data_IF_868779790128
#
_entry.id   IF_868779790128
#
_cell.length_a   1.000
_cell.length_b   1.000
_cell.length_c   1.000
_cell.angle_alpha   90.00
_cell.angle_beta   90.00
_cell.angle_gamma   90.00
#
_symmetry.space_group_name_H-M   'P 1'
#
loop_
_entity.id
_entity.type
_entity.pdbx_description
1 polymer ?
#
# COMPACT_ATOMS: atom_id res chain seq x y z
N UNK A 1 -19.14 -86.28 -9.86
CA UNK A 1 -20.44 -86.34 -9.27
C UNK A 1 -20.70 -84.72 -8.99
N UNK A 2 -21.89 -84.44 -9.34
CA UNK A 2 -22.60 -83.23 -9.71
C UNK A 2 -21.59 -81.87 -10.13
N UNK A 3 -23.11 -81.94 -11.11
CA UNK A 3 -22.80 -80.25 -12.07
C UNK A 3 -23.71 -79.24 -11.20
N UNK A 4 -23.09 -77.88 -11.55
CA UNK A 4 -24.36 -76.97 -12.32
C UNK A 4 -23.60 -75.67 -11.92
N UNK A 5 -23.39 -74.97 -13.60
CA UNK A 5 -24.15 -73.71 -14.07
C UNK A 5 -23.12 -72.05 -13.84
N UNK A 6 -23.38 -71.39 -14.73
CA UNK A 6 -24.05 -70.79 -15.74
C UNK A 6 -22.63 -70.30 -16.50
N UNK A 7 -22.33 -70.21 -17.81
CA UNK A 7 -22.91 -68.84 -19.19
C UNK A 7 -23.17 -67.93 -19.18
N UNK A 8 -23.01 -67.20 -19.53
CA UNK A 8 -22.30 -67.28 -21.18
C UNK A 8 -22.32 -65.37 -21.62
N UNK A 9 -22.20 -64.87 -22.54
CA UNK A 9 -22.05 -64.16 -23.72
C UNK A 9 -22.29 -62.58 -23.41
N UNK A 10 -21.04 -61.95 -23.87
CA UNK A 10 -21.35 -61.09 -25.02
C UNK A 10 -20.14 -60.24 -25.50
N UNK A 11 -19.72 -61.22 -27.01
CA UNK A 11 -18.63 -60.54 -27.64
C UNK A 11 -19.29 -60.34 -29.20
N UNK A 12 -19.44 -58.86 -29.25
CA UNK A 12 -19.65 -58.29 -30.80
C UNK A 12 -18.59 -57.13 -31.08
N UNK A 13 -17.88 -57.50 -32.20
CA UNK A 13 -17.80 -56.37 -33.31
C UNK A 13 -16.81 -55.24 -32.97
N UNK A 14 -15.88 -54.78 -33.40
CA UNK A 14 -15.30 -54.17 -34.39
C UNK A 14 -14.36 -54.19 -35.10
N UNK A 15 -14.39 -54.38 -36.38
CA UNK A 15 -13.02 -54.89 -37.56
C UNK A 15 -12.87 -53.24 -38.09
N UNK A 16 -11.74 -52.87 -38.36
CA UNK A 16 -11.03 -52.01 -39.29
C UNK A 16 -11.57 -50.23 -39.15
N UNK A 17 -10.63 -49.49 -38.79
CA UNK A 17 -10.23 -48.01 -39.94
C UNK A 17 -9.01 -47.80 -39.15
N UNK A 18 -7.88 -47.54 -39.68
CA UNK A 18 -6.95 -47.07 -39.65
C UNK A 18 -7.22 -45.93 -39.92
N UNK A 19 -7.53 -44.54 -39.06
CA UNK A 19 -7.54 -43.11 -39.47
C UNK A 19 -6.41 -42.94 -38.50
N UNK A 20 -5.39 -42.41 -39.74
CA UNK A 20 -3.95 -41.30 -39.41
C UNK A 20 -4.70 -40.53 -38.72
N UNK A 21 -4.12 -40.38 -37.20
CA UNK A 21 -3.61 -39.22 -36.53
C UNK A 21 -3.33 -37.92 -37.37
N UNK A 22 -3.99 -37.25 -37.93
CA UNK A 22 -3.33 -35.96 -38.77
C UNK A 22 -3.16 -34.88 -37.05
N UNK A 23 -2.08 -34.15 -37.09
CA UNK A 23 -2.08 -33.64 -36.15
C UNK A 23 -2.77 -32.75 -36.24
N UNK A 24 -4.12 -32.12 -35.75
CA UNK A 24 -5.13 -31.17 -35.24
C UNK A 24 -4.59 -30.03 -35.80
N UNK A 25 -4.35 -28.99 -36.95
CA UNK A 25 -4.39 -27.85 -37.18
C UNK A 25 -4.72 -26.96 -36.95
N UNK A 26 -4.21 -26.23 -35.82
CA UNK A 26 -5.44 -25.23 -35.17
C UNK A 26 -5.91 -24.32 -35.90
N UNK A 27 -7.18 -24.92 -36.04
CA UNK A 27 -8.09 -23.27 -36.38
C UNK A 27 -7.74 -22.36 -35.71
N UNK A 28 -6.89 -21.64 -36.23
CA UNK A 28 -6.89 -20.18 -35.28
C UNK A 28 -8.20 -19.36 -35.47
N UNK A 29 -8.60 -19.39 -34.64
CA UNK A 29 -9.98 -18.11 -34.19
C UNK A 29 -9.62 -16.80 -35.75
N UNK A 30 -9.95 -16.38 -36.81
CA UNK A 30 -9.64 -15.41 -37.04
C UNK A 30 -10.28 -14.17 -36.28
N UNK A 31 -9.32 -13.58 -36.06
CA UNK A 31 -9.51 -12.26 -35.02
C UNK A 31 -10.28 -11.47 -36.23
N UNK A 32 -11.25 -11.39 -36.94
CA UNK A 32 -11.58 -10.68 -37.85
C UNK A 32 -12.34 -9.18 -36.75
N UNK A 33 -12.20 -9.14 -35.80
CA UNK A 33 -13.58 -8.16 -35.39
C UNK A 33 -12.64 -6.95 -34.21
N UNK A 34 -12.63 -6.24 -34.03
CA UNK A 34 -11.92 -5.37 -32.93
C UNK A 34 -12.89 -5.02 -31.68
N UNK A 35 -12.26 -5.42 -30.40
CA UNK A 35 -12.40 -5.17 -29.12
C UNK A 35 -13.74 -3.99 -28.88
N UNK A 36 -13.18 -3.40 -29.49
CA UNK A 36 -13.47 -1.91 -29.01
C UNK A 36 -15.01 -1.62 -29.72
N UNK A 37 -14.87 -1.62 -31.22
CA UNK A 37 -16.14 -1.23 -32.07
C UNK A 37 -16.91 -1.95 -32.28
N UNK A 38 -16.21 -3.75 -32.33
CA UNK A 38 -17.27 -4.83 -33.00
C UNK A 38 -16.48 -4.80 -34.60
N UNK A 39 -16.27 -3.62 -35.63
CA UNK A 39 -16.07 -4.06 -36.77
C UNK A 39 -14.66 -4.94 -37.25
N UNK A 40 -15.40 -4.88 -38.73
CA UNK A 40 -13.94 -5.85 -39.02
C UNK A 40 -12.69 -5.01 -38.76
N UNK A 41 -11.96 -5.61 -38.93
CA UNK A 41 -10.17 -5.31 -38.58
C UNK A 41 -9.86 -5.42 -40.47
N UNK A 42 -9.70 -4.61 -40.92
CA UNK A 42 -9.38 -4.92 -42.78
C UNK A 42 -8.20 -5.15 -42.62
N UNK A 43 -6.63 -4.46 -42.13
CA UNK A 43 -5.39 -3.59 -42.15
C UNK A 43 -4.46 -4.45 -41.17
N UNK A 44 -4.59 -3.37 -40.16
CA UNK A 44 -3.75 -3.75 -39.35
C UNK A 44 -4.20 -3.54 -37.55
N UNK A 45 -4.06 -4.87 -37.02
CA UNK A 45 -4.60 -5.61 -35.79
C UNK A 45 -3.67 -4.85 -34.56
N UNK A 46 -3.84 -4.26 -33.80
CA UNK A 46 -3.02 -4.16 -32.61
C UNK A 46 -3.30 -5.22 -31.62
N UNK A 47 -2.75 -5.52 -30.90
CA UNK A 47 -3.49 -6.24 -29.27
C UNK A 47 -2.40 -5.31 -27.89
N UNK A 48 -3.95 -5.16 -27.24
CA UNK A 48 -3.71 -4.44 -26.25
C UNK A 48 -4.12 -5.71 -25.05
N UNK A 49 -3.04 -5.67 -23.88
CA UNK A 49 -3.33 -6.36 -22.83
C UNK A 49 -5.00 -5.74 -22.41
N UNK A 50 -5.79 -6.41 -21.91
CA UNK A 50 -7.06 -6.72 -21.18
C UNK A 50 -6.67 -6.78 -19.29
N UNK A 51 -5.86 -6.02 -18.89
CA UNK A 51 -5.19 -6.23 -17.22
C UNK A 51 -6.54 -6.71 -16.21
N UNK A 52 -7.97 -6.68 -16.55
CA UNK A 52 -9.07 -7.02 -16.14
C UNK A 52 -8.88 -9.17 -16.10
N UNK A 53 -8.66 -9.22 -17.54
CA UNK A 53 -8.83 -10.11 -18.19
C UNK A 53 -7.89 -11.35 -18.54
N UNK A 54 -6.71 -10.65 -18.17
CA UNK A 54 -5.09 -11.04 -17.86
C UNK A 54 -5.20 -11.56 -20.02
N UNK A 55 -5.60 -11.31 -20.71
CA UNK A 55 -5.29 -11.92 -22.08
C UNK A 55 -5.47 -10.20 -22.98
N UNK A 56 -4.71 -10.67 -24.21
CA UNK A 56 -5.20 -9.53 -25.45
C UNK A 56 -5.90 -10.16 -25.88
N UNK A 57 -6.39 -8.49 -26.44
CA UNK A 57 -7.38 -8.37 -27.39
C UNK A 57 -7.07 -7.75 -28.58
N UNK A 58 -7.71 -8.43 -29.17
CA UNK A 58 -7.47 -7.26 -31.03
C UNK A 58 -8.12 -5.94 -30.74
N UNK A 59 -7.49 -4.89 -31.23
CA UNK A 59 -8.12 -3.44 -31.53
C UNK A 59 -7.52 -2.79 -33.13
N UNK A 60 -8.57 -2.33 -33.45
CA UNK A 60 -8.25 -1.54 -35.16
C UNK A 60 -7.42 -0.34 -34.77
N UNK A 61 -7.09 -0.09 -35.38
CA UNK A 61 -6.13 1.55 -35.51
C UNK A 61 -7.09 2.49 -35.22
N UNK A 62 -8.09 2.82 -36.10
CA UNK A 62 -9.08 3.85 -35.37
C UNK A 62 -9.21 3.55 -33.66
N UNK A 63 -9.62 2.61 -32.91
CA UNK A 63 -9.41 2.49 -31.30
C UNK A 63 -8.64 3.00 -31.17
N UNK A 64 -7.10 1.58 -31.18
CA UNK A 64 -5.75 1.99 -30.38
C UNK A 64 -5.44 3.46 -30.29
N UNK A 65 -5.93 4.22 -31.37
CA UNK A 65 -5.79 6.17 -31.46
C UNK A 65 -6.38 6.87 -30.67
N UNK A 66 -7.20 5.88 -30.05
CA UNK A 66 -8.39 6.65 -28.89
C UNK A 66 -7.68 7.24 -27.70
N UNK A 67 -7.40 8.53 -27.64
CA UNK A 67 -6.80 9.15 -25.94
C UNK A 67 -8.15 8.37 -24.87
N UNK A 68 -8.86 8.37 -24.80
CA UNK A 68 -9.79 7.31 -23.62
C UNK A 68 -9.49 6.28 -23.80
N UNK A 69 -9.06 5.58 -22.13
CA UNK A 69 -8.82 4.71 -22.10
C UNK A 69 -9.47 4.24 -20.77
N UNK A 70 -9.76 2.73 -20.52
CA UNK A 70 -10.56 2.44 -18.95
C UNK A 70 -9.45 2.56 -18.31
N UNK A 71 -9.82 2.76 -17.31
CA UNK A 71 -8.94 3.00 -15.59
C UNK A 71 -8.28 1.49 -15.40
N UNK A 72 -9.30 0.37 -15.31
CA UNK A 72 -9.48 -0.96 -15.19
C UNK A 72 -8.50 -2.01 -16.05
N UNK A 73 -9.06 -1.88 -16.80
CA UNK A 73 -8.62 -2.85 -18.13
C UNK A 73 -7.37 -1.91 -19.28
N UNK A 74 -7.45 -1.12 -19.35
CA UNK A 74 -6.10 -0.73 -20.15
C UNK A 74 -6.60 -0.56 -21.42
N UNK A 75 -8.23 -1.08 -21.69
CA UNK A 75 -8.66 -1.06 -23.32
C UNK A 75 -9.08 0.60 -23.77
N UNK A 76 -8.63 0.57 -24.97
CA UNK A 76 -9.53 1.94 -25.44
C UNK A 76 -11.05 2.15 -25.31
N UNK A 77 -11.73 3.21 -25.18
CA UNK A 77 -12.90 3.46 -24.82
C UNK A 77 -13.73 4.02 -25.67
N UNK A 78 -14.44 4.18 -26.88
CA UNK A 78 -15.67 5.20 -27.53
C UNK A 78 -16.56 5.45 -27.47
N UNK A 79 -17.59 4.89 -26.75
CA UNK A 79 -18.76 4.98 -26.06
C UNK A 79 -19.26 3.88 -24.61
N UNK A 80 -20.43 4.72 -24.44
CA UNK A 80 -20.70 3.79 -23.72
C UNK A 80 -19.93 3.52 -22.19
N UNK A 81 -19.28 4.79 -21.65
CA UNK A 81 -18.09 4.93 -20.10
C UNK A 81 -19.34 5.45 -19.12
N UNK A 82 -18.21 5.67 -18.10
CA UNK A 82 -18.54 6.45 -16.97
C UNK A 82 -17.23 7.35 -16.66
N UNK A 83 -17.21 8.67 -16.66
CA UNK A 83 -16.36 9.38 -15.81
C UNK A 83 -16.56 9.41 -14.98
N UNK A 84 -15.23 9.31 -13.88
CA UNK A 84 -15.27 9.23 -12.32
C UNK A 84 -14.83 11.02 -12.31
N UNK A 85 -14.98 11.37 -10.86
CA UNK A 85 -15.06 12.85 -10.57
C UNK A 85 -13.35 13.27 -10.85
N UNK A 86 -12.67 12.31 -10.77
CA UNK A 86 -11.01 12.68 -11.30
C UNK A 86 -10.70 12.41 -12.31
N UNK A 87 -11.63 12.04 -13.52
CA UNK A 87 -11.31 12.09 -14.83
C UNK A 87 -11.00 10.88 -15.25
N UNK A 88 -10.71 9.41 -14.49
CA UNK A 88 -10.62 8.68 -15.05
C UNK A 88 -12.06 7.92 -15.46
N UNK A 89 -12.23 7.12 -16.40
CA UNK A 89 -12.63 6.47 -17.34
C UNK A 89 -12.39 5.26 -16.63
N UNK A 90 -14.07 4.45 -16.96
CA UNK A 90 -14.60 3.15 -16.73
C UNK A 90 -15.70 2.90 -17.62
N UNK A 91 -14.88 1.55 -18.80
CA UNK A 91 -15.99 1.23 -19.55
C UNK A 91 -17.06 0.35 -18.82
N UNK A 92 -17.89 0.54 -20.05
CA UNK A 92 -19.54 -0.29 -19.49
C UNK A 92 -19.50 -1.80 -19.27
N UNK A 93 -18.33 -2.03 -18.80
CA UNK A 93 -18.42 -3.80 -18.63
C UNK A 93 -17.63 -3.83 -17.32
N UNK A 94 -16.80 -2.92 -16.73
CA UNK A 94 -15.75 -2.60 -15.56
C UNK A 94 -16.26 -1.89 -14.66
N UNK A 95 -17.23 -0.80 -15.08
CA UNK A 95 -17.94 0.01 -14.38
C UNK A 95 -18.93 -0.81 -13.43
N UNK A 96 -19.51 -2.12 -13.81
CA UNK A 96 -20.34 -2.94 -12.87
C UNK A 96 -20.02 -3.66 -12.03
N UNK A 97 -18.43 -3.44 -11.68
CA UNK A 97 -17.52 -4.26 -11.31
C UNK A 97 -16.94 -3.64 -10.03
N UNK A 98 -17.43 -2.53 -9.94
CA UNK A 98 -16.84 -1.41 -9.03
C UNK A 98 -17.50 -0.93 -7.93
N UNK A 99 -17.00 -0.27 -6.74
CA UNK A 99 -17.58 0.18 -6.13
C UNK A 99 -17.96 1.98 -5.99
N UNK A 100 -19.22 2.62 -6.40
CA UNK A 100 -18.86 3.75 -6.45
C UNK A 100 -19.16 4.56 -5.28
N UNK A 101 -20.61 3.69 -4.46
CA UNK A 101 -21.56 4.49 -3.41
C UNK A 101 -20.21 4.43 -2.01
N UNK A 102 -20.55 5.46 -1.49
CA UNK A 102 -19.59 5.27 -0.08
C UNK A 102 -19.89 4.36 0.68
N UNK A 103 -21.72 4.69 0.62
CA UNK A 103 -22.11 3.74 1.86
C UNK A 103 -21.86 2.23 1.85
N UNK A 104 -22.02 2.03 -0.01
CA UNK A 104 -21.19 0.72 -0.06
C UNK A 104 -20.00 0.38 0.33
N UNK A 105 -19.16 1.56 0.28
CA UNK A 105 -16.97 1.56 0.81
C UNK A 105 -17.37 1.64 2.54
N UNK A 106 -18.05 1.88 2.45
CA UNK A 106 -18.22 2.21 4.40
C UNK A 106 -18.82 0.55 5.05
N UNK A 107 -19.50 -0.04 4.32
CA UNK A 107 -19.88 -1.23 4.71
C UNK A 107 -18.91 -2.29 4.44
N UNK A 108 -18.32 -2.27 3.26
CA UNK A 108 -17.20 -3.31 3.44
C UNK A 108 -15.95 -3.03 3.86
N UNK A 109 -15.66 -1.62 3.97
CA UNK A 109 -14.67 -1.15 5.62
C UNK A 109 -14.80 -1.97 6.60
N UNK A 110 -16.29 -1.48 7.20
CA UNK A 110 -16.29 -1.91 8.65
C UNK A 110 -16.86 -4.29 8.49
N UNK A 111 -17.00 -4.56 7.31
CA UNK A 111 -16.67 -5.98 7.01
C UNK A 111 -15.33 -6.41 7.28
N UNK A 112 -14.36 -5.81 6.47
CA UNK A 112 -13.12 -6.30 6.61
C UNK A 112 -12.13 -6.02 8.00
N UNK A 113 -12.66 -4.71 8.94
CA UNK A 113 -12.15 -4.48 10.06
C UNK A 113 -12.33 -5.41 11.15
N UNK A 114 -13.91 -5.90 11.18
CA UNK A 114 -14.19 -6.85 12.23
C UNK A 114 -13.46 -7.89 11.84
N UNK A 115 -13.52 -8.45 10.43
CA UNK A 115 -12.60 -9.62 10.16
C UNK A 115 -11.04 -10.12 10.49
N UNK A 116 -10.76 -8.98 10.17
CA UNK A 116 -9.57 -8.59 10.50
C UNK A 116 -9.15 -8.94 12.16
N UNK A 117 -9.74 -7.77 12.53
CA UNK A 117 -9.33 -7.45 14.26
C UNK A 117 -10.24 -9.28 14.77
N UNK A 118 -10.75 -9.78 14.51
CA UNK A 118 -11.05 -11.06 14.96
C UNK A 118 -10.52 -12.15 14.41
N UNK A 119 -9.66 -12.59 13.34
CA UNK A 119 -8.86 -12.87 12.67
C UNK A 119 -7.29 -12.66 13.79
N UNK A 120 -6.80 -11.70 13.59
CA UNK A 120 -5.31 -11.40 14.39
C UNK A 120 -5.53 -10.72 15.66
N UNK A 121 -6.65 -10.92 16.69
CA UNK A 121 -6.87 -10.59 17.79
C UNK A 121 -5.82 -11.33 19.32
N UNK A 122 -5.58 -12.38 18.47
CA UNK A 122 -4.04 -12.88 19.67
C UNK A 122 -2.74 -12.37 19.54
N UNK A 123 -2.45 -11.42 18.26
CA UNK A 123 -1.75 -11.22 18.48
C UNK A 123 -1.53 -9.48 17.59
N UNK A 124 -2.46 -9.04 17.34
CA UNK A 124 -2.95 -7.69 16.92
C UNK A 124 -3.92 -7.07 17.81
N UNK A 125 -3.59 -5.61 18.44
CA UNK A 125 -5.08 -4.78 18.70
C UNK A 125 -4.90 -3.38 17.73
N UNK A 126 -6.04 -3.73 17.17
CA UNK A 126 -6.44 -2.21 16.55
C UNK A 126 -7.12 -0.92 16.53
N UNK A 127 -7.32 0.11 16.16
CA UNK A 127 -7.45 1.19 16.46
C UNK A 127 -9.12 1.42 16.58
N UNK A 128 -9.68 1.60 17.47
CA UNK A 128 -11.13 1.88 17.20
C UNK A 128 -11.61 3.48 16.66
N UNK A 129 -10.49 4.20 16.70
CA UNK A 129 -10.60 5.83 16.67
C UNK A 129 -10.51 5.62 15.05
N UNK A 130 -11.00 5.05 13.68
CA UNK A 130 -10.76 4.90 12.71
C UNK A 130 -11.95 5.90 12.23
N UNK A 131 -11.70 6.84 11.08
CA UNK A 131 -12.64 7.21 10.51
C UNK A 131 -12.76 7.20 8.69
N UNK A 132 -13.06 6.92 7.95
CA UNK A 132 -13.15 6.48 6.46
C UNK A 132 -13.62 7.41 5.44
N UNK A 133 -12.32 8.00 4.58
CA UNK A 133 -13.03 8.82 3.57
C UNK A 133 -12.28 8.49 2.11
N UNK A 134 -13.32 8.43 1.43
CA UNK A 134 -13.39 7.99 -0.19
C UNK A 134 -12.84 9.43 -0.77
N UNK A 135 -12.04 9.09 -1.07
CA UNK A 135 -11.32 10.25 -2.38
C UNK A 135 -11.00 9.58 -3.88
N UNK A 136 -10.78 10.64 -4.90
CA UNK A 136 -10.95 10.61 -6.15
C UNK A 136 -9.07 10.47 -6.42
N UNK A 137 -8.67 10.40 -7.07
CA UNK A 137 -7.06 10.22 -7.79
C UNK A 137 -6.28 11.01 -7.46
N UNK A 138 -6.80 12.40 -7.66
CA UNK A 138 -6.71 13.98 -7.53
C UNK A 138 -5.82 14.28 -6.64
N UNK A 139 -7.05 13.80 -5.41
CA UNK A 139 -6.87 14.51 -4.30
C UNK A 139 -5.47 13.54 -4.21
N UNK A 140 -5.82 11.84 -3.52
CA UNK A 140 -4.26 10.61 -3.95
C UNK A 140 -3.21 11.44 -3.84
N UNK A 141 -3.36 11.45 -5.56
CA UNK A 141 -2.34 12.00 -5.88
C UNK A 141 -1.39 12.95 -5.32
N UNK A 142 -2.59 13.98 -4.96
CA UNK A 142 -2.18 15.40 -4.35
C UNK A 142 -1.24 15.07 -2.84
N UNK A 143 -1.60 14.23 -1.98
CA UNK A 143 -1.46 13.79 -0.91
C UNK A 143 -0.19 13.22 -1.52
N UNK A 144 0.00 12.50 -1.87
CA UNK A 144 1.53 12.35 -2.17
C UNK A 144 2.55 13.00 -3.36
N UNK A 145 2.25 14.22 -3.46
CA UNK A 145 3.50 14.92 -3.83
C UNK A 145 3.48 16.04 -2.77
N UNK A 146 4.49 15.43 -2.41
CA UNK A 146 5.70 15.92 -1.63
C UNK A 146 6.53 16.25 -2.21
N UNK A 147 6.84 17.81 -2.32
CA UNK A 147 8.02 18.31 -2.83
C UNK A 147 9.60 17.91 -2.42
N UNK A 148 10.06 16.72 -3.62
CA UNK A 148 11.53 16.07 -3.32
C UNK A 148 11.08 14.27 -3.29
N UNK A 149 9.74 14.06 -3.18
CA UNK A 149 9.97 12.32 -3.09
C UNK A 149 9.41 11.99 -4.53
N UNK A 150 10.79 11.48 -5.39
CA UNK A 150 9.92 10.41 -6.24
C UNK A 150 9.83 9.45 -6.40
N UNK A 151 8.90 9.24 -4.84
CA UNK A 151 8.27 7.68 -4.34
C UNK A 151 6.87 7.77 -5.58
N UNK A 152 6.83 7.89 -7.13
CA UNK A 152 5.47 6.95 -7.57
C UNK A 152 5.32 5.71 -6.94
N UNK A 153 4.74 5.64 -6.07
CA UNK A 153 4.44 4.35 -5.79
C UNK A 153 2.93 4.24 -6.93
N UNK A 154 2.98 3.30 -7.78
CA UNK A 154 2.39 3.33 -9.06
C UNK A 154 1.02 3.24 -8.88
N UNK A 155 0.46 2.45 -7.80
CA UNK A 155 -0.82 1.55 -7.69
C UNK A 155 -1.49 2.43 -5.89
N UNK A 156 -1.13 3.62 -5.59
CA UNK A 156 -1.61 3.88 -4.53
C UNK A 156 -3.54 3.86 -4.57
N UNK A 157 -3.83 2.86 -3.78
CA UNK A 157 -5.23 2.74 -3.71
C UNK A 157 -5.70 3.33 -2.58
N UNK A 158 -4.85 3.46 -1.75
CA UNK A 158 -5.52 4.21 0.22
C UNK A 158 -4.18 5.29 0.50
N UNK A 159 -4.69 5.82 2.13
CA UNK A 159 -3.55 5.94 2.64
C UNK A 159 -4.31 6.32 4.07
N UNK A 160 -3.37 6.26 4.71
CA UNK A 160 -3.07 6.40 6.30
C UNK A 160 -2.90 7.80 6.76
N UNK A 161 -3.72 8.56 7.57
CA UNK A 161 -2.94 9.72 8.17
C UNK A 161 -3.42 9.58 9.42
N UNK A 162 -2.25 9.59 10.52
CA UNK A 162 -2.85 10.39 12.01
C UNK A 162 -3.37 11.41 12.24
N UNK A 163 -4.37 11.57 12.61
CA UNK A 163 -5.13 13.01 13.03
C UNK A 163 -4.79 12.81 14.76
N UNK A 164 -4.44 14.10 15.38
CA UNK A 164 -4.51 14.12 16.53
C UNK A 164 -5.37 16.00 17.02
N UNK A 165 -6.40 15.71 17.49
CA UNK A 165 -7.48 16.20 17.94
C UNK A 165 -7.81 16.05 19.52
N UNK A 166 -7.30 17.49 20.14
CA UNK A 166 -7.49 17.54 21.60
C UNK A 166 -7.06 16.37 22.40
N UNK A 167 -5.50 15.97 22.01
CA UNK A 167 -5.01 14.99 22.94
C UNK A 167 -5.80 13.50 22.54
N UNK A 168 -7.02 13.13 21.62
CA UNK A 168 -7.00 11.90 21.33
C UNK A 168 -6.69 11.95 20.09
N UNK A 169 -5.65 10.53 19.61
CA UNK A 169 -5.28 9.82 18.47
C UNK A 169 -6.21 9.10 17.71
N UNK A 170 -7.05 9.77 16.92
CA UNK A 170 -7.62 8.93 15.51
C UNK A 170 -6.69 8.91 14.25
N UNK A 171 -7.19 7.77 13.69
CA UNK A 171 -6.91 7.79 11.79
C UNK A 171 -8.03 8.10 10.98
N UNK A 172 -7.80 8.64 10.28
CA UNK A 172 -8.22 8.87 8.71
C UNK A 172 -7.62 8.20 7.72
N UNK A 173 -8.32 7.10 7.26
CA UNK A 173 -8.35 6.15 5.86
C UNK A 173 -8.90 6.82 4.71
N UNK A 174 -7.76 6.99 3.20
CA UNK A 174 -8.55 7.56 2.58
C UNK A 174 -8.68 6.39 1.42
N UNK A 175 -9.64 5.96 0.80
CA UNK A 175 -9.98 4.92 0.12
C UNK A 175 -10.30 5.17 -1.45
N UNK A 176 -9.18 4.86 -2.45
CA UNK A 176 -9.33 5.19 -3.75
C UNK A 176 -10.75 4.68 -4.73
N UNK A 177 -12.10 5.97 -4.80
CA UNK A 177 -13.07 5.31 -5.13
C UNK A 177 -13.14 4.47 -6.28
N UNK A 178 -14.24 3.46 -7.24
CA UNK A 178 -14.24 3.08 -8.67
C UNK A 178 -13.49 1.66 -8.82
N UNK A 179 -12.91 1.12 -6.97
CA UNK A 179 -12.28 -0.06 -6.72
C UNK A 179 -12.99 -1.13 -7.16
N UNK A 180 -12.71 -2.46 -7.79
CA UNK A 180 -13.28 -3.61 -7.51
C UNK A 180 -13.43 -3.89 -5.81
N UNK A 181 -14.20 -4.64 -5.53
CA UNK A 181 -14.78 -5.11 -4.46
C UNK A 181 -13.74 -5.93 -3.69
N UNK A 182 -12.67 -6.76 -4.65
CA UNK A 182 -11.82 -7.42 -4.03
C UNK A 182 -10.69 -6.53 -3.64
N UNK A 183 -10.17 -5.93 -5.11
CA UNK A 183 -9.13 -4.89 -4.77
C UNK A 183 -9.25 -3.96 -3.39
N UNK A 184 -10.59 -3.54 -3.22
CA UNK A 184 -10.95 -2.51 -2.41
C UNK A 184 -10.71 -3.18 -0.87
N UNK A 185 -11.46 -4.19 -0.60
CA UNK A 185 -11.09 -5.02 0.55
C UNK A 185 -9.91 -5.00 1.06
N UNK A 186 -8.83 -5.89 0.30
CA UNK A 186 -7.66 -5.85 0.15
C UNK A 186 -7.07 -4.50 0.74
N UNK A 187 -7.09 -3.62 0.23
CA UNK A 187 -6.77 -2.28 0.47
C UNK A 187 -7.43 -1.44 1.61
N UNK A 188 -8.35 -1.78 1.98
CA UNK A 188 -8.96 -1.98 3.77
C UNK A 188 -8.03 -1.93 4.92
N UNK A 189 -7.28 -3.56 4.25
CA UNK A 189 -6.75 -4.28 5.17
C UNK A 189 -5.47 -3.92 5.44
N UNK A 190 -5.11 -3.83 4.52
CA UNK A 190 -3.60 -2.94 4.46
C UNK A 190 -3.30 -1.47 4.92
N UNK A 191 -4.76 -0.51 4.68
CA UNK A 191 -4.47 0.55 5.25
C UNK A 191 -5.01 0.60 6.98
N UNK A 192 -5.63 -0.15 7.01
CA UNK A 192 -6.08 -0.90 8.54
C UNK A 192 -4.63 -1.24 9.57
N UNK A 193 -3.83 -1.31 8.63
CA UNK A 193 -2.71 -1.86 9.26
C UNK A 193 -1.76 -0.77 9.75
N UNK A 194 -1.85 0.31 8.80
CA UNK A 194 -0.78 1.02 9.39
C UNK A 194 -1.29 1.51 10.14
N UNK A 195 -2.49 2.06 11.08
CA UNK A 195 -3.15 2.49 12.41
C UNK A 195 -2.44 1.77 13.45
N UNK A 196 -2.07 0.08 13.16
CA UNK A 196 -1.29 -0.54 14.35
C UNK A 196 0.06 -0.38 14.28
N UNK A 197 0.36 -0.44 12.99
CA UNK A 197 1.79 0.14 13.16
C UNK A 197 2.37 1.66 13.66
N UNK A 198 1.16 2.47 13.54
CA UNK A 198 1.25 4.14 13.69
C UNK A 198 0.91 3.72 15.73
N UNK A 199 0.17 2.86 16.41
CA UNK A 199 0.12 2.69 17.54
C UNK A 199 1.20 2.19 17.81
N UNK A 200 1.55 1.26 17.35
CA UNK A 200 2.26 -0.23 18.31
C UNK A 200 3.90 0.42 17.83
N UNK A 201 4.56 0.43 17.10
CA UNK A 201 5.66 0.75 16.65
C UNK A 201 6.34 2.04 17.58
N UNK A 202 7.51 2.03 18.02
CA UNK A 202 7.82 2.87 18.90
C UNK A 202 8.49 4.56 17.87
N UNK A 203 8.57 5.62 17.74
CA UNK A 203 9.05 6.74 16.76
C UNK A 203 10.43 6.21 16.97
N UNK A 204 11.28 5.89 17.71
CA UNK A 204 12.81 5.05 17.50
C UNK A 204 12.87 4.41 16.56
N UNK A 205 12.01 3.17 16.70
CA UNK A 205 11.96 1.88 16.12
C UNK A 205 11.55 2.85 14.53
N UNK A 206 10.54 3.06 14.70
CA UNK A 206 10.29 4.21 13.12
C UNK A 206 11.21 4.37 11.92
N UNK A 207 11.86 5.29 12.71
CA UNK A 207 13.11 5.96 12.48
C UNK A 207 13.86 5.61 11.66
N UNK A 208 14.19 3.67 12.51
CA UNK A 208 15.26 2.65 11.84
C UNK A 208 14.84 1.84 11.16
N UNK A 209 13.46 1.97 10.71
CA UNK A 209 12.82 1.26 10.13
C UNK A 209 12.38 1.69 8.47
N UNK A 210 13.49 0.43 7.58
CA UNK A 210 12.79 1.36 5.95
C UNK A 210 11.47 0.84 5.51
N UNK A 211 10.64 1.82 5.21
CA UNK A 211 9.65 1.92 4.22
C UNK A 211 9.11 0.59 4.07
N UNK A 212 9.78 -0.35 2.83
CA UNK A 212 9.82 -1.04 2.39
C UNK A 212 8.92 -2.79 3.26
N UNK A 213 10.08 -2.18 4.62
CA UNK A 213 9.39 -3.28 5.34
C UNK A 213 7.78 -2.81 6.52
N UNK A 214 7.89 -1.86 6.71
CA UNK A 214 6.07 -0.96 6.65
C UNK A 214 5.27 -1.81 5.69
N UNK A 215 5.49 -1.33 4.37
CA UNK A 215 4.75 -1.65 3.37
C UNK A 215 4.29 -3.42 3.07
N UNK A 216 5.55 -4.02 3.62
CA UNK A 216 5.70 -5.74 3.58
C UNK A 216 4.99 -6.39 4.33
N UNK A 217 4.80 -5.21 5.46
CA UNK A 217 4.17 -6.22 6.52
C UNK A 217 2.46 -5.60 6.22
N UNK A 218 1.75 -4.50 6.01
CA UNK A 218 0.60 -4.01 5.74
C UNK A 218 0.56 -5.01 4.43
N UNK A 219 0.89 -5.55 3.52
CA UNK A 219 1.13 -6.39 2.27
C UNK A 219 0.46 -7.82 3.03
N UNK A 220 1.56 -8.41 4.06
CA UNK A 220 1.59 -9.27 4.50
C UNK A 220 -0.35 -9.16 5.17
N UNK A 221 -0.47 -8.81 6.01
CA UNK A 221 -2.05 -8.51 6.41
C UNK A 221 -2.93 -8.80 5.37
N UNK A 222 -2.97 -7.72 4.52
CA UNK A 222 -3.61 -7.60 3.08
C UNK A 222 -3.87 -9.39 2.32
N UNK A 223 -2.59 -10.17 2.52
CA UNK A 223 -2.42 -11.27 2.00
C UNK A 223 -3.10 -12.30 2.94
N UNK A 224 -2.74 -11.95 4.16
CA UNK A 224 -3.83 -13.20 5.21
C UNK A 224 -5.06 -12.42 5.40
N UNK A 225 -5.70 -11.62 4.86
CA UNK A 225 -6.95 -11.43 4.65
C UNK A 225 -7.45 -12.45 3.82
N UNK A 226 -6.87 -11.90 2.23
CA UNK A 226 -7.21 -12.38 0.91
C UNK A 226 -7.51 -13.78 1.35
N UNK A 227 -6.71 -14.76 1.67
CA UNK A 227 -6.67 -16.04 2.10
C UNK A 227 -7.61 -16.73 3.07
N UNK A 228 -7.89 -15.54 3.97
CA UNK A 228 -8.93 -16.19 4.67
C UNK A 228 -10.66 -16.02 4.21
N UNK A 229 -10.67 -15.43 2.82
CA UNK A 229 -11.55 -15.12 1.98
C UNK A 229 -11.89 -15.90 0.70
N UNK A 230 -10.56 -16.74 0.71
CA UNK A 230 -10.52 -17.71 -0.55
C UNK A 230 -10.38 -16.48 -2.17
N UNK A 231 -10.24 -15.28 -1.74
CA UNK A 231 -9.26 -14.70 -3.14
C UNK A 231 -8.54 -14.73 -3.56
N UNK A 232 -8.45 -15.85 -4.11
CA UNK A 232 -6.96 -16.73 -4.90
C UNK A 232 -6.35 -15.00 -5.97
N UNK A 233 -7.39 -14.89 -6.14
CA UNK A 233 -7.43 -13.48 -7.95
C UNK A 233 -6.13 -12.13 -7.30
N UNK A 234 -7.09 -12.08 -5.93
CA UNK A 234 -6.45 -10.59 -5.26
C UNK A 234 -4.84 -10.98 -4.64
N UNK A 235 -4.75 -12.28 -3.96
CA UNK A 235 -3.46 -12.80 -3.78
C UNK A 235 -2.63 -13.02 -4.60
N UNK A 236 -3.23 -13.21 -5.76
CA UNK A 236 -2.13 -13.26 -7.03
C UNK A 236 -1.39 -11.82 -7.06
N UNK A 237 -2.46 -10.88 -6.91
CA UNK A 237 -1.87 -9.34 -7.15
C UNK A 237 -0.93 -9.21 -6.75
N UNK A 238 -1.48 -9.24 -5.12
CA UNK A 238 -0.67 -8.96 -4.02
C UNK A 238 0.93 -9.75 -4.09
N UNK A 239 1.28 -11.02 -4.22
CA UNK A 239 2.27 -11.92 -4.56
C UNK A 239 3.18 -11.39 -5.62
N UNK A 240 2.46 -10.54 -6.83
CA UNK A 240 3.53 -10.04 -7.93
C UNK A 240 4.22 -9.31 -8.00
N UNK A 241 3.31 -7.86 -6.31
CA UNK A 241 3.74 -6.80 -6.89
C UNK A 241 5.33 -6.85 -6.29
N UNK A 242 5.81 -5.97 -7.16
CA UNK A 242 7.71 -5.67 -6.59
C UNK A 242 7.72 -4.50 -5.42
N UNK A 243 6.18 -3.65 -5.48
CA UNK A 243 6.28 -2.40 -4.83
C UNK A 243 7.19 -2.23 -3.72
N UNK A 244 7.16 -3.54 -2.39
CA UNK A 244 7.78 -3.92 -1.24
C UNK A 244 9.35 -4.12 -1.22
N UNK A 245 9.92 -4.18 -2.65
CA UNK A 245 11.35 -4.83 -2.82
C UNK A 245 11.29 -5.99 -2.09
N UNK A 246 10.78 -6.89 -2.44
CA UNK A 246 10.62 -8.15 -1.93
C UNK A 246 10.51 -8.47 -0.07
N UNK A 247 10.21 -7.02 0.41
CA UNK A 247 10.04 -7.78 1.84
C UNK A 247 8.53 -8.60 2.54
N UNK A 248 7.83 -8.49 1.09
CA UNK A 248 6.31 -9.02 1.60
C UNK A 248 6.97 -10.44 1.53
N UNK A 249 7.85 -10.97 0.78
CA UNK A 249 8.24 -12.25 0.49
C UNK A 249 8.28 -12.96 1.63
N UNK A 250 9.40 -11.98 1.82
CA UNK A 250 10.53 -12.41 3.32
C UNK A 250 9.47 -12.74 4.57
N UNK A 251 8.47 -11.68 4.83
CA UNK A 251 7.61 -11.95 5.80
C UNK A 251 6.68 -12.55 5.67
N UNK A 252 6.40 -13.17 4.48
CA UNK A 252 5.69 -14.13 4.25
C UNK A 252 5.67 -15.44 4.40
N UNK A 253 7.30 -15.25 4.32
CA UNK A 253 8.29 -17.01 4.18
C UNK A 253 8.84 -16.89 5.95
N UNK A 254 8.60 -15.97 6.55
CA UNK A 254 9.27 -16.02 7.73
C UNK A 254 7.85 -16.15 8.74
N UNK A 255 6.77 -15.72 8.25
CA UNK A 255 5.34 -16.18 8.98
C UNK A 255 4.78 -17.84 8.51
N UNK A 256 5.12 -17.85 7.87
CA UNK A 256 4.97 -20.01 7.36
C UNK A 256 6.11 -20.52 7.99
N UNK A 257 7.22 -20.17 8.49
CA UNK A 257 8.27 -20.65 9.42
C UNK A 257 8.27 -20.97 10.57
N UNK A 258 8.09 -19.53 11.56
CA UNK A 258 7.88 -19.29 12.26
C UNK A 258 7.07 -18.74 13.55
N UNK A 259 5.61 -18.10 12.29
CA UNK A 259 4.31 -17.83 12.73
C UNK A 259 4.35 -15.95 12.95
N UNK A 260 2.97 -15.91 12.93
CA UNK A 260 2.73 -14.43 12.77
C UNK A 260 3.60 -13.93 13.90
N UNK A 261 3.62 -14.16 15.09
CA UNK A 261 4.35 -13.42 16.34
C UNK A 261 5.26 -12.78 16.74
N UNK A 262 6.42 -13.90 15.48
CA UNK A 262 7.82 -13.03 15.43
C UNK A 262 7.82 -12.08 14.59
N UNK A 263 7.09 -11.86 13.36
CA UNK A 263 6.63 -10.56 12.91
C UNK A 263 6.52 -9.37 13.53
N UNK A 264 5.37 -9.93 14.22
CA UNK A 264 4.48 -8.80 14.87
C UNK A 264 5.45 -7.97 16.10
N UNK A 265 6.37 -9.28 16.94
CA UNK A 265 7.59 -8.80 17.66
C UNK A 265 8.44 -8.17 17.41
N UNK A 266 8.96 -8.58 15.56
CA UNK A 266 9.89 -8.02 15.26
C UNK A 266 9.34 -6.23 14.80
N UNK A 267 8.55 -6.11 14.34
CA UNK A 267 7.86 -4.70 13.93
C UNK A 267 8.17 -3.82 15.33
N UNK A 268 8.08 -4.76 16.59
CA UNK A 268 7.81 -3.57 17.25
C UNK A 268 9.12 -3.37 17.74
N UNK A 269 10.19 -4.44 17.74
CA UNK A 269 11.14 -4.32 18.52
C UNK A 269 12.37 -5.29 18.30
N UNK A 270 12.50 -5.49 16.62
CA UNK A 270 13.76 -5.65 15.67
C UNK A 270 14.69 -4.51 15.43
N UNK A 271 16.04 -5.50 15.26
CA UNK A 271 17.23 -4.27 15.37
C UNK A 271 17.48 -4.06 13.71
N UNK A 272 17.16 -4.80 12.98
CA UNK A 272 17.40 -4.66 11.37
C UNK A 272 16.01 -3.85 11.02
N UNK A 273 17.03 -2.85 10.12
CA UNK A 273 16.10 -2.05 9.46
C UNK A 273 14.81 -2.42 8.58
N UNK A 274 15.35 -4.09 8.09
CA UNK A 274 14.01 -4.72 7.23
C UNK A 274 14.70 -6.31 7.31
N UNK A 275 14.29 -7.11 6.61
CA UNK A 275 14.42 -9.02 6.42
C UNK A 275 15.14 -8.67 5.29
N UNK A 276 16.43 -9.39 5.45
CA UNK A 276 17.32 -10.12 4.12
C UNK A 276 17.03 -11.39 3.98
N UNK A 277 16.83 -12.13 2.78
CA UNK A 277 16.66 -13.02 2.42
C UNK A 277 18.09 -14.52 2.57
N UNK A 278 19.28 -13.27 2.97
CA UNK A 278 20.17 -14.37 3.40
C UNK A 278 19.99 -15.48 4.73
N UNK A 279 19.36 -14.87 5.82
CA UNK A 279 18.93 -15.46 7.20
C UNK A 279 17.65 -14.45 7.59
N UNK A 280 16.99 -15.27 7.22
CA UNK A 280 15.27 -15.51 7.83
C UNK A 280 15.08 -15.47 9.47
N UNK A 281 16.00 -15.97 10.43
CA UNK A 281 15.98 -16.49 11.65
C UNK A 281 16.16 -14.79 12.05
N UNK A 282 16.60 -13.68 11.78
CA UNK A 282 17.03 -12.60 12.11
C UNK A 282 15.45 -11.86 12.31
N UNK A 283 14.31 -12.34 11.93
CA UNK A 283 12.92 -12.11 12.43
C UNK A 283 12.75 -12.51 14.22
N UNK A 284 14.12 -13.06 14.59
CA UNK A 284 13.62 -13.68 15.93
C UNK A 284 14.65 -12.22 16.93
N UNK A 285 15.37 -11.63 15.98
CA UNK A 285 16.54 -10.37 16.80
C UNK A 285 15.28 -9.63 17.14
N UNK A 286 15.00 -9.31 18.42
CA UNK A 286 14.88 -8.40 18.83
C UNK A 286 15.30 -7.72 20.02
N UNK A 287 15.17 -6.59 20.51
CA UNK A 287 16.14 -5.93 21.53
C UNK A 287 14.49 -5.08 22.17
N UNK A 288 13.85 -6.17 23.71
CA UNK A 288 12.60 -5.39 24.15
C UNK A 288 12.85 -5.15 25.10
N UNK A 289 12.64 -4.25 25.45
CA UNK A 289 13.58 -2.75 26.71
C UNK A 289 12.78 -3.63 27.11
N UNK A 290 12.98 -3.13 29.13
CA UNK A 290 12.78 -3.84 30.11
C UNK A 290 11.45 -3.52 30.57
N UNK A 291 11.27 -1.93 30.20
CA UNK A 291 9.97 -1.51 30.65
C UNK A 291 8.29 -2.42 29.82
N UNK A 292 8.81 -3.45 28.71
CA UNK A 292 7.89 -4.29 28.16
C UNK A 292 8.13 -6.26 28.54
N UNK A 293 9.07 -6.32 29.10
CA UNK A 293 9.16 -7.22 29.91
C UNK A 293 8.28 -7.69 30.90
N UNK A 294 7.86 -6.45 31.78
CA UNK A 294 6.95 -6.43 32.64
C UNK A 294 5.69 -6.78 32.71
N UNK A 295 5.20 -6.23 31.47
CA UNK A 295 3.46 -5.96 31.13
C UNK A 295 2.90 -7.71 30.76
N UNK A 296 2.50 -8.09 31.44
CA UNK A 296 1.66 -9.55 31.29
C UNK A 296 0.82 -8.90 30.22
N UNK A 297 0.75 -10.08 29.25
CA UNK A 297 -0.41 -9.66 28.17
C UNK A 297 -1.76 -9.54 28.71
N UNK A 298 -2.14 -7.97 28.64
CA UNK A 298 -3.42 -7.00 29.00
C UNK A 298 -4.96 -7.91 29.07
N UNK A 299 -5.47 -8.61 29.86
CA UNK A 299 -6.94 -9.17 29.71
C UNK A 299 -7.47 -7.40 28.66
N UNK A 300 -8.79 -7.75 28.00
CA UNK A 300 -9.19 -6.66 27.18
C UNK A 300 -10.44 -5.73 28.53
N UNK A 301 -10.39 -4.77 28.12
CA UNK A 301 -11.35 -3.65 29.32
C UNK A 301 -10.45 -3.04 30.06
N UNK A 302 -9.65 -1.50 29.95
CA UNK A 302 -10.39 -0.47 30.82
C UNK A 302 -9.29 0.83 30.34
N UNK A 303 -10.29 1.19 29.50
CA UNK A 303 -9.78 3.15 29.51
C UNK A 303 -8.87 3.48 30.53
N UNK A 304 -7.73 3.68 30.61
CA UNK A 304 -6.98 4.65 31.57
C UNK A 304 -6.62 5.96 31.11
N UNK A 305 -6.81 6.89 31.44
CA UNK A 305 -6.26 8.14 30.69
C UNK A 305 -4.79 8.84 30.99
N UNK A 306 -3.70 8.24 30.41
CA UNK A 306 -2.05 8.42 30.52
C UNK A 306 -2.27 9.99 30.33
N UNK A 307 -1.86 10.93 30.74
CA UNK A 307 -1.91 12.13 30.68
C UNK A 307 -0.08 12.32 30.53
N UNK A 308 0.69 11.94 29.58
CA UNK A 308 1.70 12.18 29.33
C UNK A 308 2.15 13.55 28.52
N UNK A 309 2.99 14.06 29.37
CA UNK A 309 3.42 15.60 29.46
C UNK A 309 4.71 15.17 28.18
N UNK A 310 4.40 16.27 27.18
CA UNK A 310 5.02 16.44 25.86
C UNK A 310 6.56 16.44 26.18
N UNK A 311 7.93 15.81 25.70
CA UNK A 311 9.17 16.27 26.18
C UNK A 311 9.39 17.82 25.80
N UNK A 312 10.20 18.65 26.91
CA UNK A 312 10.19 19.91 26.70
C UNK A 312 11.02 20.06 25.59
N UNK A 313 11.04 21.08 25.04
CA UNK A 313 11.10 21.62 23.67
C UNK A 313 12.68 21.92 24.07
N UNK A 314 13.28 21.74 22.77
CA UNK A 314 15.06 22.25 22.30
C UNK A 314 14.72 23.84 22.89
N UNK A 315 16.09 24.12 23.72
CA UNK A 315 16.38 25.60 23.67
C UNK A 315 17.12 26.37 22.90
N UNK A 316 17.99 25.62 22.25
CA UNK A 316 18.47 26.15 20.89
C UNK A 316 18.27 25.66 19.58
N UNK A 317 18.60 26.50 18.54
CA UNK A 317 18.18 25.91 17.11
C UNK A 317 18.80 25.41 16.84
N UNK A 318 18.79 24.39 16.30
CA UNK A 318 19.95 22.81 15.93
C UNK A 318 19.63 22.68 14.53
N UNK A 319 20.47 22.88 13.55
CA UNK A 319 20.07 21.90 12.15
C UNK A 319 20.88 20.47 12.78
N UNK A 320 19.36 19.20 12.32
CA UNK A 320 19.19 18.28 12.79
C UNK A 320 19.73 17.36 11.23
N UNK A 321 19.77 18.04 9.76
CA UNK A 321 19.76 17.41 8.58
C UNK A 321 20.06 18.47 7.66
N UNK A 322 20.26 18.30 6.66
CA UNK A 322 20.64 19.20 5.14
C UNK A 322 20.45 17.37 4.00
N UNK A 323 19.37 17.82 3.51
CA UNK A 323 19.05 16.96 1.77
C UNK A 323 19.39 17.76 1.23
N UNK A 324 20.52 17.75 0.03
CA UNK A 324 21.33 18.42 -0.72
C UNK A 324 21.10 17.92 -1.84
N UNK A 325 19.95 18.79 -2.72
CA UNK A 325 20.43 18.57 -4.34
C UNK A 325 20.42 19.39 -5.18
N UNK A 326 20.83 19.82 -6.23
CA UNK A 326 22.01 20.99 -7.01
C UNK A 326 20.08 22.02 -7.12
N UNK A 327 19.08 21.76 -7.26
CA UNK A 327 18.22 21.94 -8.08
C UNK A 327 17.15 22.74 -6.76
N UNK A 328 16.91 21.93 -5.46
CA UNK A 328 17.07 21.75 -4.54
C UNK A 328 16.80 21.42 -3.27
N UNK A 329 17.83 21.95 -2.31
CA UNK A 329 18.31 22.03 -1.47
C UNK A 329 17.06 21.92 0.13
N UNK A 330 17.51 20.98 0.82
CA UNK A 330 16.65 21.35 2.13
C UNK A 330 17.43 21.11 3.78
N UNK A 331 16.78 21.65 4.52
CA UNK A 331 17.38 21.69 5.76
C UNK A 331 16.47 21.60 6.52
N UNK A 332 16.55 20.20 7.77
CA UNK A 332 15.68 20.40 8.98
C UNK A 332 15.93 20.84 10.26
N UNK A 333 15.54 21.91 10.87
CA UNK A 333 15.82 22.46 11.99
C UNK A 333 14.76 22.41 13.05
N UNK A 334 15.36 22.17 14.17
CA UNK A 334 14.32 21.69 15.16
C UNK A 334 13.25 20.53 14.68
N UNK A 335 12.94 19.57 14.08
CA UNK A 335 11.78 18.63 13.63
C UNK A 335 11.24 19.17 12.66
N UNK A 336 11.64 20.60 12.52
CA UNK A 336 11.08 21.35 11.14
C UNK A 336 11.63 21.04 9.63
N UNK A 337 11.21 21.02 8.31
CA UNK A 337 11.66 20.51 7.12
C UNK A 337 11.44 22.34 6.55
N UNK A 338 12.47 22.55 5.71
CA UNK A 338 12.92 24.32 5.04
C UNK A 338 13.16 23.92 3.92
N UNK A 339 12.81 24.67 3.21
CA UNK A 339 13.14 25.10 1.72
C UNK A 339 13.51 26.35 1.57
N UNK A 340 14.37 26.58 0.75
CA UNK A 340 14.83 28.18 0.30
C UNK A 340 13.92 28.92 0.66
N UNK A 341 14.06 29.94 1.45
CA UNK A 341 12.87 31.38 1.33
C UNK A 341 11.90 30.94 2.54
N UNK A 342 11.92 29.51 2.60
CA UNK A 342 10.34 28.85 3.75
C UNK A 342 10.54 29.48 4.89
N UNK A 343 9.67 30.12 5.43
CA UNK A 343 9.31 30.55 6.48
C UNK A 343 8.14 29.50 7.79
N UNK A 344 8.72 29.46 8.74
CA UNK A 344 8.18 28.62 9.57
C UNK A 344 7.84 28.87 11.51
N UNK A 345 6.87 28.37 12.13
CA UNK A 345 7.13 28.96 13.88
C UNK A 345 7.91 27.84 14.00
N UNK A 346 8.87 27.85 14.57
CA UNK A 346 9.61 26.62 15.71
C UNK A 346 9.59 27.11 16.97
N UNK A 347 9.24 25.86 17.50
CA UNK A 347 9.17 25.37 19.41
C UNK A 347 10.85 25.91 20.01
N UNK A 348 11.00 26.47 20.80
CA UNK A 348 12.43 27.46 21.26
C UNK A 348 12.12 27.05 22.51
N UNK A 349 12.41 26.12 23.52
CA UNK A 349 12.18 26.19 25.25
C UNK A 349 10.51 26.21 25.28
N UNK A 350 9.74 27.46 25.91
CA UNK A 350 8.60 28.15 26.26
C UNK A 350 7.89 28.80 25.48
N UNK A 351 8.63 28.95 24.18
CA UNK A 351 8.18 30.12 23.09
C UNK A 351 7.74 29.62 21.47
N UNK A 352 7.62 30.50 20.57
CA UNK A 352 7.92 30.32 18.91
C UNK A 352 8.61 30.85 19.03
N UNK A 353 9.69 30.44 17.97
CA UNK A 353 9.79 31.76 16.99
C UNK A 353 9.77 31.84 15.48
N UNK A 354 9.55 32.69 14.80
CA UNK A 354 9.50 32.57 13.47
C UNK A 354 11.28 32.49 12.68
N UNK A 355 11.11 31.16 12.09
CA UNK A 355 12.60 31.40 11.14
C UNK A 355 12.35 31.36 9.99
N UNK A 356 12.78 31.95 9.31
CA UNK A 356 13.13 32.01 7.33
C UNK A 356 14.34 31.47 7.15
N UNK A 357 14.24 30.42 6.35
CA UNK A 357 15.36 29.71 5.58
C UNK A 357 16.25 30.80 4.29
N UNK A 358 17.56 31.34 4.18
CA UNK A 358 17.74 32.36 3.60
C UNK A 358 18.94 31.34 3.11
N UNK A 359 19.83 30.70 2.98
CA UNK A 359 20.69 29.75 2.19
C UNK A 359 20.52 28.47 2.92
N UNK A 360 20.84 27.57 1.75
CA UNK A 360 21.04 26.25 2.07
C UNK A 360 22.16 25.87 1.83
N UNK A 361 23.65 25.13 1.90
CA UNK A 361 24.47 24.48 1.46
C UNK A 361 24.94 23.28 1.63
N UNK A 362 26.11 22.62 1.31
CA UNK A 362 25.68 20.91 1.86
C UNK A 362 26.40 20.71 3.25
N UNK A 363 27.07 22.01 4.07
CA UNK A 363 26.97 21.78 5.33
C UNK A 363 26.76 22.56 6.33
N UNK A 364 26.04 23.22 5.85
CA UNK A 364 25.57 24.51 6.54
C UNK A 364 23.96 25.09 6.27
N UNK A 365 23.28 25.65 7.14
CA UNK A 365 22.60 26.46 6.67
C UNK A 365 22.33 27.89 7.42
N UNK A 366 21.91 28.93 6.74
CA UNK A 366 21.67 30.31 6.70
C UNK A 366 20.40 30.70 7.52
N UNK A 367 19.45 31.15 7.95
CA UNK A 367 18.50 31.25 8.78
C UNK A 367 18.62 32.65 9.17
N UNK A 368 17.54 33.50 9.31
CA UNK A 368 16.93 34.59 10.00
C UNK A 368 15.50 33.95 11.30
N UNK A 369 15.93 34.57 12.24
CA UNK A 369 15.05 34.42 13.41
C UNK A 369 14.32 35.75 13.97
N UNK A 370 12.96 35.87 13.67
CA UNK A 370 11.99 36.34 14.68
C UNK A 370 12.55 37.97 14.23
N UNK A 371 12.61 38.75 12.90
CA UNK A 371 12.50 40.20 12.39
C UNK A 371 14.13 40.89 12.17
N UNK A 372 15.29 39.65 13.06
CA UNK A 372 16.50 39.85 13.66
C UNK A 372 16.59 40.40 11.67
N UNK A 373 17.30 41.48 11.72
CA UNK A 373 17.98 41.66 10.54
C UNK A 373 19.58 40.78 9.93
N UNK A 374 19.78 40.41 10.82
CA UNK A 374 21.13 39.34 10.73
C UNK A 374 21.18 38.21 10.72
N UNK A 375 21.52 37.76 9.53
CA UNK A 375 21.52 35.77 9.40
C UNK A 375 22.42 35.32 9.93
N UNK A 376 22.09 34.18 10.62
CA UNK A 376 23.00 32.95 11.47
C UNK A 376 23.05 31.76 10.68
N UNK A 377 23.74 31.40 10.98
CA UNK A 377 24.04 30.41 10.20
C UNK A 377 24.39 29.00 11.57
N UNK A 378 23.57 27.81 10.65
CA UNK A 378 24.06 26.57 11.68
C UNK A 378 24.05 25.71 10.99
N UNK A 379 25.36 24.70 11.30
CA UNK A 379 25.80 23.74 10.96
C UNK A 379 25.73 22.04 11.96
N UNK A 380 25.63 20.88 11.14
CA UNK A 380 25.44 19.84 11.42
C UNK A 380 26.31 20.26 13.12
N UNK A 381 25.94 19.46 13.88
CA UNK A 381 26.04 18.75 15.08
C UNK A 381 26.58 20.21 16.26
N UNK A 382 26.38 21.45 15.56
CA UNK A 382 26.32 22.70 16.82
C UNK A 382 25.13 23.33 16.97
N UNK A 383 24.71 23.35 18.50
CA UNK A 383 23.94 24.62 18.78
C UNK A 383 24.23 25.87 18.59
N UNK A 384 23.62 27.02 18.27
CA UNK A 384 23.90 28.35 18.64
C UNK A 384 23.21 28.50 19.69
N UNK A 385 23.88 28.67 20.62
CA UNK A 385 23.28 29.69 22.05
C UNK A 385 22.16 30.97 21.66
N UNK A 386 21.61 31.64 22.42
CA UNK A 386 21.27 32.95 21.92
C UNK A 386 22.13 34.01 22.81
#
# INVERSE_FOLDING_TARGET
>A
MKAMKTILLLALLLAGLTASSQPDTGRQAKIDNCAVCGEKIERVVYFVEDKVAGDKKAVCEKCVALTTTCYLCGLPVKEKYEELSDGRILCARDVKNVVLDDAEAQRIWQDVKGTVERQLSRFMNFSDNVTLHPLDRVDLQAMFQVVGNDYVCPNVWGCTERETNNGHAGFKISLLRGLPPSVLKATCAHELTHTWVSENVSRARKQRMEQDSVEGFCELVAALYCESQNDQAQLGIIKSNAYTRGQFALFREAERQFGLNEIVEWMKYGVDPRLTGIDLTRVRKVEIPDSAKDKPAAPVFAAVPVRATPPPAPETLTLKGIMWSPTRPMAMINDHTFALNEESKVRLGQSNVVVRCVAIRQDAVVIRVGGSSEPQTLTLGKSTAK
#
